data_IF_543693037783
#
_entry.id   IF_543693037783
#
_cell.length_a   1.000
_cell.length_b   1.000
_cell.length_c   1.000
_cell.angle_alpha   90.00
_cell.angle_beta   90.00
_cell.angle_gamma   90.00
#
_symmetry.space_group_name_H-M   'P 1'
#
loop_
_entity.id
_entity.type
_entity.pdbx_description
1 polymer ?
#
# COMPACT_ATOMS: atom_id res chain seq x y z
N UNK A 1 -3.64 -22.04 5.09
CA UNK A 1 -2.21 -21.79 4.58
C UNK A 1 -2.45 -20.24 4.36
N UNK A 2 -1.08 -19.42 4.32
CA UNK A 2 -0.96 -18.10 4.10
C UNK A 2 0.13 -18.32 2.68
N UNK A 3 -0.97 -18.18 1.69
CA UNK A 3 0.03 -18.53 0.13
C UNK A 3 -0.51 -17.12 -0.53
N UNK A 4 -1.22 -15.95 -0.11
CA UNK A 4 -1.99 -14.77 -0.96
C UNK A 4 -0.91 -13.38 -0.57
N UNK A 5 -0.80 -13.20 -1.34
CA UNK A 5 -0.61 -11.05 -1.24
C UNK A 5 -1.27 -11.02 -1.64
N UNK A 6 -1.82 -9.61 -0.92
CA UNK A 6 -2.94 -8.61 -1.28
C UNK A 6 -2.13 -7.48 -1.86
N UNK A 7 -2.46 -7.09 -2.97
CA UNK A 7 -1.87 -5.96 -3.81
C UNK A 7 -3.25 -4.84 -3.90
N UNK A 8 -2.69 -3.80 -3.20
CA UNK A 8 -3.80 -2.93 -3.39
C UNK A 8 -3.18 -1.73 -4.34
N UNK A 9 -4.08 -1.77 -5.28
CA UNK A 9 -3.93 -0.54 -6.59
C UNK A 9 -4.80 0.38 -6.50
N UNK A 10 -4.45 1.64 -7.46
CA UNK A 10 -5.05 2.89 -7.17
C UNK A 10 -5.75 3.15 -8.81
N UNK A 11 -5.44 2.36 -9.85
CA UNK A 11 -5.49 2.53 -11.50
C UNK A 11 -5.56 0.94 -11.76
N UNK A 12 -7.13 1.52 -12.69
CA UNK A 12 -6.75 0.00 -13.42
C UNK A 12 -6.07 -0.83 -14.29
N UNK A 13 -5.00 -0.05 -14.63
CA UNK A 13 -4.12 -0.21 -15.57
C UNK A 13 -2.96 -0.74 -14.44
N UNK A 14 -2.30 -0.62 -13.33
CA UNK A 14 -1.76 -0.79 -12.47
C UNK A 14 -1.30 -2.18 -12.34
N UNK A 15 0.17 -2.20 -12.69
CA UNK A 15 0.79 -3.51 -12.79
C UNK A 15 1.54 -3.79 -11.13
N UNK A 16 1.71 -5.16 -10.79
CA UNK A 16 3.04 -4.94 -9.42
C UNK A 16 4.58 -4.82 -10.03
N UNK A 17 4.64 -5.34 -11.30
CA UNK A 17 5.93 -4.78 -11.28
C UNK A 17 6.71 -5.64 -10.89
N UNK A 18 8.34 -5.12 -10.32
CA UNK A 18 9.23 -6.06 -9.55
C UNK A 18 8.58 -6.97 -8.90
N UNK A 19 8.17 -6.06 -7.65
CA UNK A 19 7.61 -6.83 -6.51
C UNK A 19 6.93 -8.33 -6.96
N UNK A 20 6.21 -8.28 -7.43
CA UNK A 20 5.13 -9.33 -8.19
C UNK A 20 5.87 -10.30 -8.47
N UNK A 21 7.03 -10.01 -9.32
CA UNK A 21 7.80 -10.75 -10.06
C UNK A 21 8.00 -11.81 -8.26
N UNK A 22 8.74 -10.80 -7.73
CA UNK A 22 9.64 -11.26 -6.85
C UNK A 22 8.61 -12.32 -5.74
N UNK A 23 7.42 -12.08 -5.56
CA UNK A 23 6.51 -12.91 -5.12
C UNK A 23 5.94 -14.19 -5.69
N UNK A 24 5.81 -13.68 -7.51
CA UNK A 24 5.58 -14.83 -8.01
C UNK A 24 6.77 -16.10 -7.89
N UNK A 25 7.31 -15.81 -7.91
CA UNK A 25 8.98 -16.72 -8.23
C UNK A 25 9.36 -17.15 -6.76
N UNK A 26 8.22 -16.84 -5.97
CA UNK A 26 8.65 -17.95 -4.27
C UNK A 26 6.96 -18.32 -4.47
N UNK A 27 6.22 -18.25 -5.23
CA UNK A 27 4.50 -19.38 -5.65
C UNK A 27 3.61 -18.46 -4.65
N UNK A 28 3.96 -17.70 -4.54
CA UNK A 28 2.77 -16.41 -4.11
C UNK A 28 1.73 -16.57 -4.98
N UNK A 29 0.66 -16.17 -4.67
CA UNK A 29 -0.57 -16.38 -5.55
C UNK A 29 -0.94 -14.65 -4.90
N UNK A 30 -2.02 -14.05 -6.02
CA UNK A 30 -2.16 -12.29 -5.78
C UNK A 30 -3.88 -11.97 -5.65
N UNK A 31 -4.15 -11.91 -4.80
CA UNK A 31 -5.39 -11.08 -4.72
C UNK A 31 -5.34 -9.69 -5.09
N UNK A 32 -5.92 -9.05 -6.35
CA UNK A 32 -5.53 -7.67 -6.30
C UNK A 32 -6.84 -6.76 -6.20
N UNK A 33 -6.78 -5.79 -5.51
CA UNK A 33 -7.79 -5.09 -4.81
C UNK A 33 -7.76 -3.45 -5.60
N UNK A 34 -8.73 -2.64 -6.19
CA UNK A 34 -8.65 -1.37 -6.77
C UNK A 34 -10.07 -0.68 -5.66
N UNK A 35 -9.92 -0.42 -4.32
CA UNK A 35 -10.84 0.41 -3.92
C UNK A 35 -11.19 2.00 -4.12
N UNK A 36 -10.35 2.25 -4.85
CA UNK A 36 -10.53 3.48 -5.80
C UNK A 36 -11.75 3.64 -7.18
N UNK A 37 -11.41 1.98 -7.37
CA UNK A 37 -12.75 1.80 -8.93
C UNK A 37 -13.90 0.41 -8.26
N UNK A 38 -13.88 0.86 -6.76
CA UNK A 38 -15.41 0.10 -6.10
C UNK A 38 -14.67 -1.25 -5.38
N UNK A 39 -13.90 -1.46 -5.74
CA UNK A 39 -13.37 -3.20 -5.26
C UNK A 39 -13.81 -2.85 -3.57
N UNK A 40 -13.92 -3.90 -2.73
CA UNK A 40 -14.06 -4.09 -1.45
C UNK A 40 -12.58 -4.29 -0.72
N UNK A 41 -12.71 -4.49 0.08
CA UNK A 41 -11.32 -4.95 0.74
C UNK A 41 -11.59 -6.21 2.08
N UNK A 42 -10.77 -7.17 1.60
CA UNK A 42 -10.89 -8.45 2.65
C UNK A 42 -11.56 -8.19 4.18
N UNK A 43 -12.69 -8.47 4.46
CA UNK A 43 -13.06 -8.60 5.94
C UNK A 43 -11.68 -9.63 6.65
N UNK A 44 -11.56 -10.73 6.01
CA UNK A 44 -11.15 -12.06 6.83
C UNK A 44 -10.17 -11.66 6.38
N UNK A 45 -8.87 -11.77 6.90
CA UNK A 45 -7.18 -11.81 6.42
C UNK A 45 -6.66 -13.03 7.02
N UNK A 46 -7.23 -13.74 6.94
CA UNK A 46 -6.24 -15.51 7.81
C UNK A 46 -5.63 -15.81 6.70
N UNK A 47 -5.62 -15.86 5.16
CA UNK A 47 -5.09 -16.20 4.48
C UNK A 47 -3.81 -15.53 3.47
N UNK A 48 -3.62 -14.32 3.78
CA UNK A 48 -2.55 -13.54 3.57
C UNK A 48 -1.82 -13.37 4.24
N UNK A 49 -0.58 -13.80 3.38
CA UNK A 49 1.04 -13.81 3.60
C UNK A 49 1.47 -12.22 3.77
N UNK A 50 1.05 -11.27 3.38
CA UNK A 50 1.43 -10.06 3.10
C UNK A 50 0.53 -8.96 2.39
N UNK A 51 0.97 -8.04 2.38
CA UNK A 51 -0.06 -6.54 1.98
C UNK A 51 0.81 -5.96 1.24
N UNK A 52 0.21 -5.39 0.21
CA UNK A 52 1.23 -4.66 -0.70
C UNK A 52 0.15 -3.17 -1.02
N UNK A 53 0.76 -2.27 -0.24
CA UNK A 53 -0.10 -0.59 -1.16
C UNK A 53 0.86 -0.26 -2.07
N UNK A 54 0.17 0.17 -2.89
CA UNK A 54 1.26 0.50 -4.26
C UNK A 54 0.60 2.65 -4.29
N UNK A 55 1.51 2.82 -5.56
CA UNK A 55 1.27 4.12 -5.34
C UNK A 55 0.53 4.30 -6.46
N UNK A 56 -0.04 5.67 -6.36
CA UNK A 56 -1.36 6.51 -7.12
C UNK A 56 -1.03 7.76 -7.27
N UNK A 57 -1.33 8.79 -8.08
CA UNK A 57 -2.09 9.74 -7.93
C UNK A 57 -2.60 10.55 -6.96
N UNK A 58 -3.25 9.70 -6.30
CA UNK A 58 -4.06 10.10 -5.19
C UNK A 58 -3.28 10.84 -3.59
N UNK A 59 -3.75 11.59 -3.12
CA UNK A 59 -3.43 11.54 -1.76
C UNK A 59 -4.19 11.06 -0.55
N UNK A 60 -3.12 10.39 0.19
CA UNK A 60 -3.21 10.31 1.59
C UNK A 60 -4.27 11.16 2.65
N UNK A 61 -4.13 12.50 1.88
CA UNK A 61 -5.47 13.02 2.59
C UNK A 61 -6.32 13.00 1.96
N UNK A 62 -7.02 12.07 0.89
CA UNK A 62 -8.08 12.56 0.32
C UNK A 62 -9.00 11.66 1.03
N UNK A 63 -9.40 11.61 1.82
CA UNK A 63 -9.93 10.71 3.29
C UNK A 63 -11.49 11.04 2.73
N UNK A 64 -11.76 11.76 1.81
CA UNK A 64 -13.11 11.83 1.10
C UNK A 64 -13.69 11.24 -0.18
N UNK A 65 -12.50 10.63 -0.22
CA UNK A 65 -12.43 9.87 -1.79
C UNK A 65 -13.12 8.30 -0.77
N UNK A 66 -14.18 7.60 -1.13
CA UNK A 66 -14.52 6.53 -0.68
C UNK A 66 -13.04 5.26 -0.81
N UNK A 67 -12.36 5.22 -1.76
CA UNK A 67 -11.20 4.15 -2.00
C UNK A 67 -10.05 4.56 -0.96
N UNK A 68 -9.48 5.75 -0.99
CA UNK A 68 -8.69 6.17 0.31
C UNK A 68 -9.25 5.99 1.83
N UNK A 69 -10.40 6.30 1.93
CA UNK A 69 -11.10 5.88 3.25
C UNK A 69 -11.13 4.57 3.61
N UNK A 70 -10.87 3.66 2.83
CA UNK A 70 -11.12 2.29 2.79
C UNK A 70 -9.82 2.03 3.49
N UNK A 71 -8.88 2.36 2.52
CA UNK A 71 -7.52 1.55 2.89
C UNK A 71 -7.35 2.72 4.11
N UNK A 72 -7.33 3.55 4.69
CA UNK A 72 -6.94 3.59 5.65
C UNK A 72 -7.72 3.63 7.17
N UNK A 73 -9.11 2.81 6.85
CA UNK A 73 -10.20 2.02 7.57
C UNK A 73 -9.36 0.51 8.06
N UNK A 74 -8.60 0.00 6.26
CA UNK A 74 -7.81 -1.38 6.33
C UNK A 74 -6.67 -1.28 6.68
N UNK A 75 -5.44 -0.48 7.26
CA UNK A 75 -4.50 -0.87 7.52
C UNK A 75 -4.39 -0.90 9.06
N UNK A 76 -5.08 -0.44 10.03
CA UNK A 76 -4.95 -0.67 11.03
C UNK A 76 -5.52 -2.51 11.70
N UNK A 77 -6.16 -2.55 10.87
CA UNK A 77 -6.93 -3.96 10.89
C UNK A 77 -5.63 -5.18 10.41
N UNK A 78 -4.92 -4.68 9.63
CA UNK A 78 -3.82 -5.16 9.02
C UNK A 78 -2.50 -5.50 10.00
N UNK A 79 -2.07 -3.94 10.03
CA UNK A 79 -1.61 -4.08 11.77
C UNK A 79 -1.31 -4.83 13.43
N UNK A 80 -2.88 -4.51 13.21
CA UNK A 80 -3.23 -5.79 14.64
C UNK A 80 -3.23 -7.23 13.97
N UNK A 81 -3.87 -7.63 12.81
CA UNK A 81 -3.46 -8.72 12.80
C UNK A 81 -1.87 -9.24 12.65
N UNK A 82 -0.92 -8.27 12.95
CA UNK A 82 -0.06 -8.67 12.41
C UNK A 82 0.90 -9.30 11.12
N UNK A 83 0.21 -8.94 10.27
CA UNK A 83 0.25 -9.16 8.87
C UNK A 83 1.53 -8.45 8.31
N UNK A 84 2.45 -8.99 7.75
CA UNK A 84 3.84 -8.13 7.01
C UNK A 84 3.12 -7.23 6.29
N UNK A 85 3.40 -6.13 6.25
CA UNK A 85 2.82 -4.74 5.21
C UNK A 85 4.03 -3.81 4.63
N UNK A 86 3.96 -3.55 2.86
CA UNK A 86 4.69 -2.97 2.70
C UNK A 86 3.82 -1.38 1.83
N UNK A 87 4.26 -0.29 2.30
CA UNK A 87 3.71 0.50 1.71
C UNK A 87 4.83 1.27 0.53
N UNK A 88 4.24 1.44 -0.54
CA UNK A 88 5.18 1.91 -1.51
C UNK A 88 4.57 3.50 -2.19
N UNK A 89 5.22 4.85 -1.85
CA UNK A 89 5.21 5.90 -2.36
C UNK A 89 3.70 5.76 -1.52
N UNK A 90 2.65 6.14 -2.19
CA UNK A 90 1.11 6.46 -1.59
C UNK A 90 0.64 5.44 -0.69
N UNK A 91 1.45 4.46 -0.83
CA UNK A 91 0.65 2.89 0.70
C UNK A 91 1.51 3.33 1.91
N UNK A 92 2.97 4.06 1.56
CA UNK A 92 3.92 4.15 2.56
C UNK A 92 3.07 5.93 3.11
N UNK A 93 2.89 6.43 2.19
CA UNK A 93 1.95 7.58 3.08
C UNK A 93 0.83 7.27 3.54
N UNK A 94 0.14 6.37 3.39
CA UNK A 94 -1.41 6.16 4.08
C UNK A 94 -0.60 4.99 5.44
N UNK A 95 0.16 4.32 5.70
CA UNK A 95 1.00 3.90 6.60
C UNK A 95 1.57 4.96 7.75
N UNK A 96 2.22 5.99 7.49
CA UNK A 96 2.68 6.94 8.10
C UNK A 96 1.54 7.68 8.79
N UNK A 97 0.51 8.16 8.01
CA UNK A 97 -0.98 8.62 8.75
C UNK A 97 -1.42 7.93 9.31
N UNK A 98 -1.87 6.71 9.30
CA UNK A 98 -2.50 5.62 10.24
C UNK A 98 -1.51 5.41 11.80
N UNK A 99 -0.37 5.52 11.82
CA UNK A 99 0.82 5.81 12.99
C UNK A 99 1.15 6.72 13.86
N UNK A 100 0.02 8.06 12.73
CA UNK A 100 -0.76 9.25 14.14
C UNK A 100 0.28 10.21 13.27
N UNK A 101 1.43 10.26 12.14
CA UNK A 101 2.38 11.07 11.61
C UNK A 101 1.63 12.12 10.63
N UNK A 102 1.78 13.20 10.49
CA UNK A 102 1.28 14.27 9.90
C UNK A 102 2.32 13.83 7.86
N UNK A 103 1.07 13.71 6.97
CA UNK A 103 1.76 13.90 5.58
C UNK A 103 1.50 15.03 4.99
N UNK A 104 2.21 15.69 4.38
CA UNK A 104 2.17 17.03 3.84
C UNK A 104 3.17 17.06 3.18
N UNK A 105 3.23 18.31 1.99
CA UNK A 105 4.40 19.10 1.19
C UNK A 105 5.55 19.41 2.35
N UNK A 106 6.72 19.80 1.60
CA UNK A 106 7.97 19.76 2.29
C UNK A 106 7.46 21.50 2.55
N UNK A 107 8.10 22.28 4.05
CA UNK A 107 8.04 23.57 4.04
C UNK A 107 8.30 24.29 3.48
N UNK A 108 9.46 24.39 2.55
CA UNK A 108 10.12 24.99 1.20
C UNK A 108 9.81 24.48 -0.43
N UNK A 109 8.59 23.49 0.09
CA UNK A 109 8.11 22.71 -1.25
C UNK A 109 8.51 22.41 -2.23
N UNK A 110 10.56 21.88 -1.40
CA UNK A 110 11.43 20.66 -2.06
C UNK A 110 10.27 19.53 -2.65
N UNK A 111 10.74 18.69 -3.38
CA UNK A 111 10.02 17.53 -4.03
C UNK A 111 11.54 17.20 -5.01
N UNK A 112 10.96 15.08 -4.46
CA UNK A 112 12.67 14.38 -4.89
C UNK A 112 11.76 13.95 -5.89
N UNK A 113 13.06 14.25 -7.09
CA UNK A 113 12.24 13.63 -8.47
C UNK A 113 13.67 12.70 -9.16
N UNK A 114 13.51 11.47 -9.77
CA UNK A 114 14.13 10.66 -10.21
C UNK A 114 15.01 9.76 -9.34
N UNK A 115 16.24 9.46 -9.46
CA UNK A 115 17.05 8.30 -8.84
C UNK A 115 18.09 9.50 -7.99
N UNK A 116 17.60 8.79 -6.62
CA UNK A 116 18.73 9.05 -5.49
C UNK A 116 19.53 7.90 -4.65
N UNK A 117 21.21 8.54 -4.51
CA UNK A 117 21.66 7.18 -3.61
C UNK A 117 20.82 7.12 -2.65
N UNK A 118 20.54 6.05 -2.34
CA UNK A 118 20.45 5.58 -0.81
C UNK A 118 21.29 5.02 0.10
N UNK A 119 21.67 5.11 1.58
CA UNK A 119 22.71 4.22 1.87
C UNK A 119 22.06 3.62 3.20
N UNK A 120 22.15 2.34 3.24
CA UNK A 120 21.64 1.20 4.56
C UNK A 120 22.10 2.07 5.86
N UNK A 121 20.91 2.08 6.90
CA UNK A 121 21.41 1.97 7.88
C UNK A 121 22.06 0.76 8.80
N UNK A 122 23.05 1.21 10.09
CA UNK A 122 23.25 0.31 10.28
C UNK A 122 22.81 -0.72 10.97
#
# INVERSE_FOLDING_TARGET
MQDTVLLIVHQKKSVPGHIGHLFEERGYKFDRRCPCLGDELPEELDRYAAVVIFGGPMSANDCWMPGIKKELDFVPKVLKAEIPFLGLCLGGQILARVLGADVKPHADGHIESGYTRIYPTE
#
